data_IF_959850600933
#
_entry.id   IF_959850600933
#
_cell.length_a   1.000
_cell.length_b   1.000
_cell.length_c   1.000
_cell.angle_alpha   90.00
_cell.angle_beta   90.00
_cell.angle_gamma   90.00
#
_symmetry.space_group_name_H-M   'P 1'
#
loop_
_entity.id
_entity.type
_entity.pdbx_description
1 polymer ?
#
# COMPACT_ATOMS: atom_id res chain seq x y z
N UNK A 1 -14.32 30.36 -2.88
CA UNK A 1 -13.47 29.15 -2.15
C UNK A 1 -14.38 29.24 -0.89
N UNK A 2 -15.20 27.86 -0.66
CA UNK A 2 -16.29 27.78 0.90
C UNK A 2 -15.22 27.63 1.61
N UNK A 3 -15.95 28.24 2.97
CA UNK A 3 -15.60 28.41 4.42
C UNK A 3 -14.75 26.74 4.73
N UNK A 4 -14.98 25.47 4.09
CA UNK A 4 -14.59 24.30 4.51
C UNK A 4 -13.61 24.04 3.37
N UNK A 5 -13.28 24.71 2.24
CA UNK A 5 -11.87 24.66 1.40
C UNK A 5 -10.77 25.66 2.09
N UNK A 6 -11.49 26.93 2.89
CA UNK A 6 -10.35 27.47 3.69
C UNK A 6 -9.87 26.85 4.26
N UNK A 7 -10.51 26.18 5.53
CA UNK A 7 -10.32 25.11 6.52
C UNK A 7 -9.24 24.44 6.19
N UNK A 8 -9.58 23.73 5.59
CA UNK A 8 -8.93 22.41 4.49
C UNK A 8 -7.21 22.63 4.02
N UNK A 9 -7.29 23.85 3.16
CA UNK A 9 -6.22 24.62 2.58
C UNK A 9 -5.20 24.64 4.05
N UNK A 10 -5.47 25.59 5.31
CA UNK A 10 -5.20 25.76 6.65
C UNK A 10 -4.46 24.54 7.56
N UNK A 11 -5.34 23.47 7.36
CA UNK A 11 -4.83 22.04 7.73
C UNK A 11 -3.76 21.82 6.54
N UNK A 12 -4.01 21.47 5.45
CA UNK A 12 -2.85 20.95 4.43
C UNK A 12 -1.34 22.33 4.82
N UNK A 13 -1.62 23.25 4.61
CA UNK A 13 -0.45 24.57 5.23
C UNK A 13 0.05 23.97 6.00
N UNK A 14 -0.81 23.64 7.87
CA UNK A 14 -0.10 23.20 8.94
C UNK A 14 0.21 22.16 8.68
N UNK A 15 0.15 20.72 8.28
CA UNK A 15 0.70 19.32 8.11
C UNK A 15 1.81 19.97 6.89
N UNK A 16 2.34 20.59 6.58
CA UNK A 16 3.27 21.39 5.15
C UNK A 16 4.53 21.71 6.54
N UNK A 17 4.36 22.88 7.59
CA UNK A 17 5.19 23.10 8.28
C UNK A 17 5.70 21.84 9.27
N UNK A 18 5.04 21.15 9.60
CA UNK A 18 5.21 20.12 10.54
C UNK A 18 5.85 18.85 9.44
N UNK A 19 5.80 19.11 8.52
CA UNK A 19 6.69 18.01 7.72
C UNK A 19 8.29 18.34 7.32
N UNK A 20 8.25 20.09 7.72
CA UNK A 20 9.31 20.94 7.63
C UNK A 20 10.37 20.75 8.46
N UNK A 21 9.26 20.50 9.92
CA UNK A 21 10.01 20.28 11.78
C UNK A 21 10.62 18.94 11.41
N UNK A 22 10.01 17.54 10.95
CA UNK A 22 10.07 16.45 11.28
C UNK A 22 11.10 15.86 11.20
N UNK A 23 11.74 16.71 9.92
CA UNK A 23 13.58 15.75 10.46
C UNK A 23 13.87 15.89 11.82
N UNK A 24 14.10 17.14 12.45
CA UNK A 24 14.51 17.32 13.73
C UNK A 24 13.78 16.69 14.70
N UNK A 25 12.44 16.77 14.87
CA UNK A 25 11.74 15.80 15.65
C UNK A 25 11.83 14.03 15.71
N UNK A 26 12.16 13.61 14.68
CA UNK A 26 12.68 12.51 14.23
C UNK A 26 13.60 12.04 14.66
N UNK A 27 15.37 13.09 14.68
CA UNK A 27 15.74 12.52 15.51
C UNK A 27 16.07 13.12 16.57
N UNK A 28 15.81 14.29 16.87
CA UNK A 28 15.33 14.17 18.26
C UNK A 28 14.93 13.03 19.39
N UNK A 29 14.06 12.40 18.88
CA UNK A 29 12.83 11.13 19.26
C UNK A 29 13.88 9.73 19.73
N UNK A 30 14.50 9.93 18.02
CA UNK A 30 15.49 8.72 18.12
C UNK A 30 16.66 9.12 18.77
N UNK A 31 17.46 10.11 19.35
CA UNK A 31 18.39 10.05 19.66
C UNK A 31 18.48 10.13 21.31
N UNK A 32 16.81 10.19 22.09
CA UNK A 32 16.23 10.40 22.86
C UNK A 32 15.56 8.70 23.63
N UNK A 33 15.55 7.72 21.91
CA UNK A 33 15.12 6.47 22.48
C UNK A 33 16.31 5.85 22.80
N UNK A 34 17.43 6.29 22.13
CA UNK A 34 18.88 5.29 22.10
C UNK A 34 19.43 5.59 23.94
N UNK A 35 19.45 7.02 24.11
CA UNK A 35 19.75 7.18 24.81
C UNK A 35 18.79 6.90 26.27
N UNK A 36 17.95 6.78 26.59
CA UNK A 36 17.30 5.98 27.20
C UNK A 36 17.29 4.39 27.35
N UNK A 37 16.57 4.11 26.60
CA UNK A 37 16.69 2.40 25.81
C UNK A 37 17.58 1.87 25.47
N UNK A 38 18.44 2.19 25.46
CA UNK A 38 19.66 1.97 24.55
C UNK A 38 19.84 1.38 23.02
N UNK A 39 20.98 0.43 22.72
CA UNK A 39 20.83 0.31 21.65
C UNK A 39 19.85 -0.82 21.13
N UNK A 40 19.47 -1.65 22.01
CA UNK A 40 18.88 -2.57 21.83
C UNK A 40 17.24 -2.33 21.60
N UNK A 41 16.73 -1.29 22.51
CA UNK A 41 15.48 -0.86 21.39
C UNK A 41 15.76 -0.26 19.85
N UNK A 42 16.84 -0.78 19.08
CA UNK A 42 16.98 -0.05 17.96
C UNK A 42 16.51 -1.31 17.31
N UNK A 43 17.48 -2.36 17.62
CA UNK A 43 17.42 -3.75 17.23
C UNK A 43 15.78 -4.23 16.73
N UNK A 44 14.96 -4.00 18.38
CA UNK A 44 13.57 -4.47 18.12
C UNK A 44 13.01 -3.44 16.74
N UNK A 45 13.20 -2.38 16.72
CA UNK A 45 12.63 -1.73 15.34
C UNK A 45 12.69 -2.03 14.16
N UNK A 46 14.43 -2.46 14.06
CA UNK A 46 15.18 -3.06 12.99
C UNK A 46 14.40 -4.12 12.68
N UNK A 47 14.21 -5.33 14.09
CA UNK A 47 13.08 -6.59 14.09
C UNK A 47 11.81 -6.06 13.32
N UNK A 48 11.06 -5.24 13.60
CA UNK A 48 9.68 -5.13 13.47
C UNK A 48 9.74 -4.59 11.84
N UNK A 49 10.24 -4.10 11.39
CA UNK A 49 10.66 -3.50 9.90
C UNK A 49 11.23 -5.00 8.83
N UNK A 50 12.16 -5.78 9.33
CA UNK A 50 12.57 -6.76 9.04
C UNK A 50 11.41 -7.97 8.56
N UNK A 51 10.60 -8.00 9.87
CA UNK A 51 9.61 -9.44 9.77
C UNK A 51 8.17 -8.39 8.54
N UNK A 52 8.18 -7.01 9.09
CA UNK A 52 7.35 -6.27 7.93
C UNK A 52 7.73 -6.53 6.51
N UNK A 53 8.67 -6.83 6.46
CA UNK A 53 9.34 -6.98 4.45
C UNK A 53 9.41 -8.25 4.33
N UNK A 54 9.41 -9.06 5.47
CA UNK A 54 9.61 -10.36 5.56
C UNK A 54 8.04 -11.35 4.85
N UNK A 55 7.05 -10.55 5.62
CA UNK A 55 6.00 -10.54 5.88
C UNK A 55 5.00 -10.23 4.70
N UNK A 56 5.58 -9.46 3.71
CA UNK A 56 5.12 -8.46 2.56
C UNK A 56 5.80 -9.83 1.57
N UNK A 57 7.00 -9.66 1.61
CA UNK A 57 7.42 -10.98 0.47
C UNK A 57 6.68 -12.14 0.19
N UNK A 58 6.60 -12.60 1.85
CA UNK A 58 6.06 -13.85 1.60
C UNK A 58 4.50 -14.41 0.84
N UNK A 59 3.89 -12.92 1.03
CA UNK A 59 2.66 -12.20 0.90
C UNK A 59 2.38 -12.22 -0.41
N UNK A 60 3.29 -11.36 -1.23
CA UNK A 60 3.68 -11.35 -2.48
C UNK A 60 3.89 -12.41 -3.72
N UNK A 61 5.33 -13.27 -3.12
CA UNK A 61 5.65 -14.09 -3.74
C UNK A 61 4.75 -15.54 -3.61
N UNK A 62 4.44 -15.54 -2.53
CA UNK A 62 3.88 -17.11 -1.69
C UNK A 62 2.14 -16.70 -2.27
N UNK A 63 1.47 -15.95 -1.88
CA UNK A 63 0.16 -15.58 -2.10
C UNK A 63 -0.23 -15.26 -3.21
N UNK A 64 0.19 -14.17 -4.00
CA UNK A 64 -0.04 -13.94 -5.11
C UNK A 64 0.80 -14.72 -6.32
N UNK A 65 1.52 -14.91 -5.80
CA UNK A 65 2.63 -16.00 -7.04
C UNK A 65 1.59 -17.37 -7.31
N UNK A 66 1.38 -17.91 -6.08
CA UNK A 66 -0.11 -19.05 -6.36
C UNK A 66 -1.05 -18.89 -7.26
N UNK A 67 -1.65 -17.55 -6.65
CA UNK A 67 -2.65 -16.87 -7.51
C UNK A 67 -2.21 -17.06 -9.25
N UNK A 68 -0.77 -16.25 -9.36
CA UNK A 68 -0.37 -16.05 -10.64
C UNK A 68 -0.52 -17.27 -11.36
N UNK A 69 0.52 -18.28 -10.66
CA UNK A 69 0.20 -19.43 -11.15
C UNK A 69 -0.61 -20.24 -11.46
N UNK A 70 -1.87 -20.14 -10.81
CA UNK A 70 -3.07 -20.74 -11.27
C UNK A 70 -3.48 -19.64 -12.68
N UNK A 71 -3.67 -18.60 -12.78
CA UNK A 71 -3.42 -18.12 -13.67
C UNK A 71 -2.55 -18.31 -14.94
N UNK A 72 -1.74 -18.89 -14.96
CA UNK A 72 -0.85 -19.52 -16.21
C UNK A 72 0.66 -18.27 -16.60
N UNK A 73 0.75 -17.09 -15.08
CA UNK A 73 1.86 -16.22 -15.53
C UNK A 73 2.80 -16.38 -14.28
N UNK A 74 4.09 -15.66 -14.69
CA UNK A 74 4.96 -15.53 -14.00
C UNK A 74 5.22 -14.42 -12.81
N UNK A 75 4.91 -14.60 -11.27
CA UNK A 75 4.80 -12.94 -10.44
C UNK A 75 6.18 -12.54 -10.80
N UNK A 76 6.91 -12.87 -10.79
CA UNK A 76 8.63 -12.58 -10.86
C UNK A 76 8.76 -11.40 -12.07
N UNK A 77 8.31 -12.10 -13.00
CA UNK A 77 7.79 -11.90 -14.69
C UNK A 77 7.10 -10.10 -14.47
N UNK A 78 5.83 -10.46 -13.65
CA UNK A 78 5.21 -8.78 -13.44
C UNK A 78 5.75 -7.98 -12.48
N UNK A 79 6.36 -8.65 -11.52
CA UNK A 79 7.15 -7.59 -11.31
C UNK A 79 8.68 -6.81 -11.35
N UNK A 80 8.91 -7.33 -12.50
CA UNK A 80 10.27 -7.30 -13.39
C UNK A 80 9.35 -5.85 -14.21
N UNK A 81 8.49 -6.26 -14.69
CA UNK A 81 7.71 -5.48 -15.79
C UNK A 81 7.37 -4.14 -15.08
N UNK A 82 6.50 -3.72 -13.94
CA UNK A 82 6.56 -2.79 -12.99
C UNK A 82 7.54 -2.27 -12.27
N UNK A 83 8.74 -2.70 -12.20
CA UNK A 83 10.07 -2.04 -11.49
C UNK A 83 10.40 -0.53 -11.56
N UNK A 84 9.63 0.17 -12.62
CA UNK A 84 9.43 1.49 -12.38
C UNK A 84 8.76 2.20 -11.77
N UNK A 85 7.64 1.62 -11.75
CA UNK A 85 6.24 1.92 -10.62
C UNK A 85 6.53 1.66 -9.11
N UNK A 86 7.37 0.50 -9.05
CA UNK A 86 7.66 0.00 -7.62
C UNK A 86 8.91 0.87 -7.33
N UNK A 87 9.47 1.62 -8.19
CA UNK A 87 10.99 2.30 -8.15
C UNK A 87 10.01 3.61 -7.35
N UNK A 88 9.08 4.10 -8.46
CA UNK A 88 8.46 5.51 -8.17
C UNK A 88 7.85 5.05 -7.06
N UNK A 89 6.76 4.39 -6.50
CA UNK A 89 6.29 4.50 -5.26
C UNK A 89 7.17 4.47 -4.08
N UNK A 90 8.56 3.84 -4.04
CA UNK A 90 9.65 3.63 -3.37
C UNK A 90 9.79 4.98 -3.26
N UNK A 91 10.65 5.75 -3.99
CA UNK A 91 10.77 7.29 -3.52
C UNK A 91 10.28 8.58 -3.68
N UNK A 92 8.74 8.25 -3.98
CA UNK A 92 7.29 9.03 -3.51
C UNK A 92 6.77 8.77 -2.32
N UNK A 93 7.10 7.42 -1.74
CA UNK A 93 6.32 7.35 -0.33
C UNK A 93 4.60 7.18 -1.15
N UNK A 94 3.88 7.35 -2.49
CA UNK A 94 2.79 7.63 -2.53
C UNK A 94 2.55 6.87 -3.88
N UNK A 95 1.62 5.84 -3.65
CA UNK A 95 0.85 5.09 -4.59
C UNK A 95 -0.20 5.56 -5.84
N UNK A 96 -0.30 7.00 -5.12
CA UNK A 96 -1.04 7.72 -6.85
C UNK A 96 -0.13 8.00 -7.78
N UNK A 97 0.77 8.57 -7.16
CA UNK A 97 1.82 8.94 -8.13
C UNK A 97 2.15 7.68 -9.49
N UNK A 98 1.69 6.14 -9.04
CA UNK A 98 2.13 5.64 -10.10
C UNK A 98 0.74 4.59 -10.94
N UNK A 99 -0.07 5.44 -10.47
CA UNK A 99 -0.91 4.77 -10.78
C UNK A 99 -1.56 5.04 -12.46
N UNK A 100 -1.05 6.08 -12.76
CA UNK A 100 -1.82 6.63 -14.32
C UNK A 100 -0.72 5.67 -15.44
N UNK A 101 0.29 5.39 -15.10
CA UNK A 101 1.48 4.84 -15.66
C UNK A 101 1.65 3.39 -15.33
N UNK A 102 0.98 2.71 -14.17
CA UNK A 102 0.31 0.97 -13.78
C UNK A 102 -0.89 1.00 -15.13
N UNK A 103 -1.72 1.89 -15.47
CA UNK A 103 -2.95 1.78 -16.28
C UNK A 103 -2.51 1.66 -17.47
N UNK A 104 -1.72 2.18 -18.10
CA UNK A 104 -0.80 2.61 -19.50
C UNK A 104 -0.11 1.43 -19.49
N UNK A 105 0.88 0.83 -18.77
CA UNK A 105 1.43 -0.30 -18.37
C UNK A 105 0.37 -1.84 -18.76
N UNK A 106 -0.40 -1.39 -18.27
CA UNK A 106 -1.33 -3.13 -18.15
C UNK A 106 -1.96 -3.15 -19.94
N UNK A 107 -2.39 -1.99 -19.64
CA UNK A 107 -3.23 -1.65 -21.33
C UNK A 107 -1.92 -2.36 -22.18
N UNK A 108 -0.97 -1.78 -22.65
CA UNK A 108 0.00 -1.95 -23.16
C UNK A 108 0.54 -3.56 -22.78
N UNK A 109 0.44 -4.04 -21.85
CA UNK A 109 0.57 -5.56 -21.85
C UNK A 109 -0.21 -6.30 -22.12
N UNK A 110 -1.71 -5.75 -22.80
CA UNK A 110 -2.53 -6.68 -23.30
C UNK A 110 -3.55 -6.81 -22.77
N UNK A 111 -4.11 -6.29 -21.09
CA UNK A 111 -5.39 -6.25 -21.08
C UNK A 111 -6.15 -5.36 -21.26
N UNK A 112 -7.73 -5.96 -21.77
CA UNK A 112 -8.74 -4.92 -22.29
C UNK A 112 -8.67 -3.27 -21.35
N UNK A 113 -8.82 -2.32 -22.02
CA UNK A 113 -9.12 -0.75 -21.60
C UNK A 113 -10.28 -1.07 -20.43
N UNK A 114 -11.44 -1.83 -20.85
CA UNK A 114 -12.63 -1.94 -19.74
C UNK A 114 -12.14 -1.95 -18.38
N UNK A 115 -11.24 -3.74 -18.52
CA UNK A 115 -10.84 -4.50 -17.31
C UNK A 115 -10.04 -3.28 -16.42
N UNK A 116 -8.69 -2.86 -17.13
CA UNK A 116 -8.10 -2.34 -16.55
C UNK A 116 -8.71 -0.69 -16.02
N UNK A 117 -9.16 -0.49 -16.41
CA UNK A 117 -10.10 1.12 -15.92
C UNK A 117 -11.01 0.99 -15.04
N UNK A 118 -11.18 -0.31 -14.76
CA UNK A 118 -12.61 -0.29 -13.17
C UNK A 118 -11.02 -1.25 -12.22
N UNK A 119 -10.51 -2.52 -12.60
CA UNK A 119 -9.87 -2.93 -11.86
C UNK A 119 -8.39 -2.72 -11.26
N UNK A 120 -7.69 -1.55 -11.87
CA UNK A 120 -6.47 -1.21 -11.05
C UNK A 120 -7.29 0.05 -10.34
N UNK A 121 -7.88 0.85 -10.37
CA UNK A 121 -8.68 2.36 -9.54
C UNK A 121 -9.43 1.00 -8.32
N UNK A 122 -10.24 0.36 -8.29
CA UNK A 122 -10.74 -0.21 -7.33
C UNK A 122 -10.09 -1.02 -6.49
N UNK A 123 -8.61 -2.00 -7.08
CA UNK A 123 -7.47 -2.32 -6.70
C UNK A 123 -6.99 -1.29 -5.95
N UNK A 124 -6.42 -0.01 -6.37
CA UNK A 124 -6.01 0.68 -5.44
C UNK A 124 -6.42 1.21 -4.01
N UNK A 125 -8.12 1.18 -4.04
CA UNK A 125 -8.94 1.97 -3.30
C UNK A 125 -9.01 0.95 -2.57
N UNK A 126 -9.17 -0.40 -2.78
CA UNK A 126 -9.79 -1.46 -1.93
C UNK A 126 -8.93 -2.63 -1.54
N UNK A 127 -7.94 -2.79 -2.30
CA UNK A 127 -7.05 -3.82 -1.82
C UNK A 127 -5.11 -3.00 -1.26
N UNK A 128 -5.88 -2.63 -0.06
CA UNK A 128 -4.58 -2.08 0.83
C UNK A 128 -4.26 -2.69 1.53
N UNK A 129 -3.79 -4.10 1.18
CA UNK A 129 -3.11 -5.46 1.87
C UNK A 129 -2.04 -5.21 2.87
N UNK A 130 -1.05 -4.52 1.92
CA UNK A 130 0.27 -3.97 3.02
C UNK A 130 -0.01 -3.04 3.56
N UNK A 131 -0.87 -1.83 3.83
CA UNK A 131 -1.26 -0.78 4.75
C UNK A 131 -2.04 -1.81 5.73
N UNK A 132 -2.80 -2.32 5.98
CA UNK A 132 -3.50 -3.63 6.84
C UNK A 132 -2.26 -4.37 7.67
N UNK A 133 -1.83 -4.79 6.89
CA UNK A 133 -0.29 -5.39 7.61
C UNK A 133 0.48 -4.82 8.44
N UNK A 134 1.28 -3.63 7.58
CA UNK A 134 1.84 -2.87 8.59
C UNK A 134 1.09 -1.77 9.73
N UNK A 135 -0.55 -1.78 9.60
CA UNK A 135 -1.34 -1.32 10.89
C UNK A 135 -1.60 -2.37 11.89
N UNK A 136 -1.77 -3.57 11.59
CA UNK A 136 -1.74 -4.79 12.65
C UNK A 136 -0.50 -4.76 13.34
N UNK A 137 0.94 -5.24 12.67
CA UNK A 137 2.35 -5.61 13.20
C UNK A 137 2.35 -3.99 14.05
N UNK A 138 2.04 -2.88 13.52
CA UNK A 138 2.87 -1.73 13.92
C UNK A 138 2.13 -1.36 15.53
N UNK A 139 0.62 -2.14 15.81
CA UNK A 139 -0.19 -2.35 16.64
C UNK A 139 0.25 -2.93 17.65
N UNK A 140 0.30 -4.12 17.43
CA UNK A 140 1.71 -5.25 17.68
C UNK A 140 2.47 -4.96 18.93
N UNK A 141 3.06 -4.47 18.24
CA UNK A 141 4.70 -4.18 18.23
C UNK A 141 4.33 -2.77 19.62
N UNK A 142 3.49 -1.71 19.26
CA UNK A 142 3.09 -0.92 20.51
C UNK A 142 2.75 -1.65 21.73
N UNK A 143 2.19 -2.46 21.78
CA UNK A 143 1.55 -3.24 22.44
C UNK A 143 2.57 -4.11 23.71
N UNK A 144 3.37 -4.57 22.80
CA UNK A 144 4.28 -5.49 23.18
C UNK A 144 5.43 -4.73 23.83
N UNK A 145 5.94 -2.90 22.84
CA UNK A 145 6.55 -2.30 23.77
C UNK A 145 6.06 -1.63 25.11
N UNK A 146 4.80 -2.19 25.45
CA UNK A 146 4.29 -1.21 26.38
C UNK A 146 3.44 -2.58 27.17
N UNK A 147 4.31 -3.69 26.98
CA UNK A 147 3.86 -5.05 28.07
C UNK A 147 2.26 -4.96 27.72
N UNK A 148 1.88 -4.74 27.08
CA UNK A 148 0.07 -5.31 27.33
C UNK A 148 0.00 -6.61 26.61
N UNK A 149 -0.67 -6.98 27.15
CA UNK A 149 -0.90 -8.91 26.98
C UNK A 149 -1.73 -8.84 25.86
N UNK A 150 -2.11 -8.72 24.60
CA UNK A 150 -3.24 -8.87 23.82
C UNK A 150 -3.88 -10.52 23.69
N UNK A 151 -4.59 -10.58 24.26
CA UNK A 151 -5.73 -11.76 23.87
C UNK A 151 -5.99 -12.07 22.27
N UNK A 152 -6.39 -13.27 21.81
CA UNK A 152 -6.17 -13.15 20.11
C UNK A 152 -7.78 -12.73 20.16
N UNK A 153 -8.58 -12.35 21.05
CA UNK A 153 -9.98 -11.98 20.61
C UNK A 153 -9.56 -9.96 20.47
N UNK A 154 -8.78 -9.63 21.14
CA UNK A 154 -7.93 -8.02 20.65
C UNK A 154 -7.47 -7.98 19.30
N UNK A 155 -6.93 -9.13 19.56
CA UNK A 155 -6.17 -9.10 18.09
C UNK A 155 -7.22 -9.18 16.97
N UNK A 156 -7.55 -9.97 16.62
CA UNK A 156 -9.00 -10.12 15.58
C UNK A 156 -9.65 -8.53 15.64
N UNK A 157 -10.28 -8.20 16.72
CA UNK A 157 -10.73 -6.71 16.84
C UNK A 157 -10.30 -5.45 16.59
N UNK A 158 -8.67 -5.78 16.85
CA UNK A 158 -7.74 -4.78 16.19
C UNK A 158 -7.63 -4.97 14.61
N UNK A 159 -7.65 -5.92 14.41
CA UNK A 159 -7.56 -6.43 12.68
C UNK A 159 -9.01 -5.72 12.11
N UNK A 160 -10.12 -6.02 12.68
CA UNK A 160 -11.02 -5.52 11.70
C UNK A 160 -11.33 -3.75 12.20
N UNK A 161 -11.33 -3.53 13.09
CA UNK A 161 -11.05 -2.22 13.13
C UNK A 161 -9.77 -1.54 12.31
N UNK A 162 -8.85 -1.89 12.46
CA UNK A 162 -7.86 -1.35 10.98
C UNK A 162 -8.39 -1.81 9.70
N UNK A 163 -8.74 -3.22 9.66
CA UNK A 163 -9.64 -3.35 7.68
C UNK A 163 -10.78 -2.07 7.96
N UNK A 164 -11.42 -1.65 8.72
CA UNK A 164 -12.83 -1.21 8.84
C UNK A 164 -12.10 0.66 7.93
N UNK A 165 -10.81 1.31 9.01
CA UNK A 165 -10.40 2.32 8.94
C UNK A 165 -9.58 2.43 7.61
N UNK A 166 -9.11 1.64 6.91
CA UNK A 166 -8.05 1.63 5.73
C UNK A 166 -8.92 1.41 4.44
N UNK A 167 -10.28 0.86 4.53
CA UNK A 167 -11.28 0.95 3.60
C UNK A 167 -12.40 2.17 3.62
N UNK A 168 -12.51 2.37 4.27
CA UNK A 168 -13.52 3.60 4.68
C UNK A 168 -13.27 4.94 3.75
N UNK A 169 -11.72 5.30 4.19
CA UNK A 169 -11.31 6.31 3.62
C UNK A 169 -10.67 6.68 2.26
N UNK A 170 -10.72 5.85 1.55
CA UNK A 170 -10.40 5.94 -0.09
C UNK A 170 -11.69 6.02 -1.11
N UNK A 171 -12.87 5.84 -0.42
CA UNK A 171 -14.21 6.39 -1.39
C UNK A 171 -14.46 7.63 -2.49
N UNK A 172 -13.52 8.21 -3.12
CA UNK A 172 -13.37 9.34 -3.87
C UNK A 172 -13.69 8.90 -5.24
N UNK A 173 -14.59 9.29 -5.88
CA UNK A 173 -15.22 8.66 -6.86
C UNK A 173 -14.20 9.71 -7.82
N UNK A 174 -13.42 8.30 -8.68
CA UNK A 174 -12.98 8.98 -9.85
C UNK A 174 -13.34 9.11 -11.28
N UNK A 175 -13.99 9.85 -11.39
CA UNK A 175 -15.23 9.95 -12.51
C UNK A 175 -14.46 9.61 -13.70
N UNK A 176 -14.59 8.31 -14.19
CA UNK A 176 -14.28 7.70 -15.44
C UNK A 176 -15.35 8.12 -16.32
N UNK A 177 -15.27 8.94 -17.00
CA UNK A 177 -16.20 9.57 -18.12
C UNK A 177 -15.41 8.87 -19.54
N UNK A 178 -15.74 8.04 -19.69
CA UNK A 178 -15.81 7.77 -21.12
C UNK A 178 -16.75 7.10 -21.94
N UNK A 179 -17.27 6.94 -22.73
CA UNK A 179 -18.65 6.20 -23.56
C UNK A 179 -18.07 5.28 -24.86
N UNK A 180 -19.03 4.50 -23.80
CA UNK A 180 -19.48 2.88 -24.79
C UNK A 180 -18.14 2.16 -25.31
N UNK A 181 -18.20 1.05 -25.13
CA UNK A 181 -18.29 -0.04 -26.42
C UNK A 181 -18.11 -1.40 -26.12
N UNK A 182 -18.80 -2.17 -26.74
CA UNK A 182 -19.53 -3.52 -26.22
C UNK A 182 -18.60 -4.60 -26.22
N UNK A 183 -19.26 -5.75 -25.39
CA UNK A 183 -18.18 -6.83 -25.20
C UNK A 183 -17.27 -7.43 -25.76
N UNK A 184 -15.97 -7.61 -25.08
CA UNK A 184 -15.08 -8.54 -25.83
C UNK A 184 -15.28 -9.88 -25.22
N UNK A 185 -15.52 -10.85 -26.09
CA UNK A 185 -15.44 -12.01 -25.27
C UNK A 185 -14.60 -12.80 -25.25
N UNK A 186 -12.94 -11.91 -24.76
CA UNK A 186 -11.96 -12.04 -24.86
C UNK A 186 -11.02 -12.61 -23.43
N UNK A 187 -11.11 -13.15 -22.36
CA UNK A 187 -10.69 -13.57 -21.39
C UNK A 187 -10.14 -14.28 -20.79
N UNK A 188 -9.90 -15.48 -22.01
CA UNK A 188 -9.65 -16.54 -21.69
C UNK A 188 -8.01 -17.64 -23.16
N UNK A 189 -8.01 -15.65 -23.89
CA UNK A 189 -7.23 -16.37 -24.82
C UNK A 189 -5.94 -14.77 -25.22
N UNK A 190 -5.69 -14.27 -23.83
CA UNK A 190 -4.55 -13.67 -23.51
C UNK A 190 -3.05 -14.74 -23.14
N UNK A 191 -2.20 -14.56 -24.46
CA UNK A 191 -0.90 -15.64 -24.37
C UNK A 191 -0.51 -14.81 -23.57
N UNK A 192 -0.22 -14.98 -21.73
CA UNK A 192 0.29 -14.63 -20.90
C UNK A 192 1.63 -15.28 -20.94
N UNK A 193 2.13 -16.48 -21.87
CA UNK A 193 4.03 -16.94 -22.11
C UNK A 193 4.50 -16.29 -22.92
N UNK A 194 3.95 -14.84 -23.65
CA UNK A 194 4.60 -14.25 -24.42
C UNK A 194 5.42 -13.22 -23.59
N UNK A 195 5.34 -12.61 -23.11
CA UNK A 195 5.66 -11.78 -22.09
C UNK A 195 7.42 -11.07 -22.11
N UNK A 196 8.34 -10.36 -22.51
CA UNK A 196 9.64 -10.27 -22.25
C UNK A 196 9.88 -10.08 -20.83
#
# INVERSE_FOLDING_TARGET
MTFLESVSAAFFKLVAILMKAAPIGAFGAFAFTIGAYGIASVANLFALIATFYLTSAIFVVGVLGLVAIANGFNILKLIRYLKEELLLVLGTSSSEAALPSLISKMERAGAAKSVVGLVVPTGYSFNLDGTNIYMTMAALFIAQALNIDLSLQDQVLLLLVAMLSSKGRRGSPARVSSPWRPPCRWCLRCPWRAWP
#
